data_IF_670621554152
#
_entry.id   IF_670621554152
#
_cell.length_a   1.000
_cell.length_b   1.000
_cell.length_c   1.000
_cell.angle_alpha   90.00
_cell.angle_beta   90.00
_cell.angle_gamma   90.00
#
_symmetry.space_group_name_H-M   'P 1'
#
loop_
_entity.id
_entity.type
_entity.pdbx_description
1 polymer ?
#
# COMPACT_ATOMS: atom_id res chain seq x y z
N UNK A 1 6.53 -4.54 13.57
CA UNK A 1 5.59 -4.63 13.07
C UNK A 1 4.55 -5.75 13.16
N UNK A 2 3.37 -5.41 12.78
CA UNK A 2 1.83 -6.57 13.39
C UNK A 2 2.25 -7.90 13.25
N UNK A 3 1.86 -8.40 14.18
CA UNK A 3 2.46 -9.82 14.69
C UNK A 3 1.29 -10.12 13.94
N UNK A 4 0.04 -9.93 14.36
CA UNK A 4 -1.13 -10.81 13.40
C UNK A 4 -1.24 -10.82 11.89
N UNK A 5 -0.91 -9.99 11.43
CA UNK A 5 -0.42 -10.09 9.90
C UNK A 5 0.93 -11.03 9.29
N UNK A 6 0.59 -12.33 8.82
CA UNK A 6 1.29 -13.40 8.29
C UNK A 6 0.68 -13.96 6.91
N UNK A 7 0.92 -13.13 5.96
CA UNK A 7 0.13 -13.49 4.44
C UNK A 7 0.46 -14.86 4.21
N UNK A 8 1.47 -15.25 4.29
CA UNK A 8 1.96 -17.02 4.01
C UNK A 8 1.02 -17.82 5.06
N UNK A 9 -0.07 -17.49 6.34
CA UNK A 9 -0.46 -18.15 6.51
C UNK A 9 -2.15 -18.71 6.49
N UNK A 10 -2.41 -17.19 5.53
CA UNK A 10 -4.03 -16.90 5.10
C UNK A 10 -3.97 -17.20 3.66
N UNK A 11 -2.86 -17.00 2.85
CA UNK A 11 -2.41 -17.87 1.78
C UNK A 11 -2.18 -18.80 1.43
N UNK A 12 -2.30 -20.14 2.55
CA UNK A 12 -1.95 -21.40 2.28
C UNK A 12 -0.61 -21.61 1.68
N UNK A 13 0.51 -20.48 1.18
CA UNK A 13 1.49 -21.10 0.52
C UNK A 13 2.77 -21.75 1.14
N UNK A 14 3.22 -22.31 0.78
CA UNK A 14 4.34 -22.86 1.16
C UNK A 14 5.64 -22.05 1.26
N UNK A 15 6.79 -22.58 1.52
CA UNK A 15 8.15 -21.91 1.42
C UNK A 15 8.43 -22.12 0.53
N UNK A 16 9.05 -20.76 0.29
CA UNK A 16 9.32 -20.14 -1.37
C UNK A 16 8.69 -19.86 -2.62
N UNK A 17 7.20 -19.82 -1.97
CA UNK A 17 6.51 -19.07 -3.00
C UNK A 17 5.85 -17.98 -2.68
N UNK A 18 6.78 -17.59 -2.11
CA UNK A 18 6.35 -16.03 -1.20
C UNK A 18 7.91 -14.85 -0.94
N UNK A 19 8.39 -14.34 -1.48
CA UNK A 19 8.81 -13.17 -1.21
C UNK A 19 8.77 -11.84 -0.25
N UNK A 20 8.94 -12.18 0.84
CA UNK A 20 8.07 -11.18 1.81
C UNK A 20 9.05 -10.14 2.73
N UNK A 21 8.94 -9.42 1.94
CA UNK A 21 9.19 -7.82 3.30
C UNK A 21 8.19 -7.36 3.75
N UNK A 22 8.69 -7.23 5.38
CA UNK A 22 7.46 -6.20 6.06
C UNK A 22 8.26 -5.39 6.93
N UNK A 23 7.69 -4.31 7.23
CA UNK A 23 7.82 -3.11 8.24
C UNK A 23 7.11 -2.51 8.87
N UNK A 24 7.38 -1.46 9.70
CA UNK A 24 5.85 -0.62 10.22
C UNK A 24 5.36 0.09 9.40
N UNK A 25 4.04 -0.25 9.09
CA UNK A 25 3.12 0.35 8.70
C UNK A 25 3.60 -0.44 6.86
N UNK A 26 3.81 -1.40 6.35
CA UNK A 26 3.82 -1.74 4.96
C UNK A 26 4.28 -0.98 4.32
N UNK A 27 5.52 0.05 4.37
CA UNK A 27 5.85 1.14 3.37
C UNK A 27 6.64 0.84 2.78
N UNK A 28 6.64 1.69 1.58
CA UNK A 28 7.42 1.33 0.46
C UNK A 28 7.66 3.26 0.11
N UNK A 29 9.04 3.44 0.65
CA UNK A 29 9.30 5.21 0.73
C UNK A 29 8.99 5.63 -1.09
N UNK A 30 8.50 6.57 -1.49
CA UNK A 30 8.84 7.04 -2.93
C UNK A 30 10.88 7.02 -3.29
N UNK A 31 10.89 7.06 -4.40
CA UNK A 31 12.45 6.70 -5.09
C UNK A 31 12.85 8.18 -5.04
N UNK A 32 12.15 9.32 -5.08
CA UNK A 32 12.23 10.67 -4.39
C UNK A 32 12.87 11.27 -3.05
N UNK A 33 12.44 10.34 -1.93
CA UNK A 33 12.79 10.22 -0.61
C UNK A 33 14.03 9.99 -0.73
N UNK A 34 15.07 9.82 -1.57
CA UNK A 34 16.54 9.30 -1.60
C UNK A 34 17.36 10.13 -2.24
N UNK A 35 18.64 10.74 -1.85
CA UNK A 35 19.53 11.27 -2.05
C UNK A 35 20.75 10.31 -2.32
N UNK A 36 21.53 10.33 -3.26
CA UNK A 36 22.85 9.32 -3.30
C UNK A 36 22.62 7.90 -3.37
N UNK A 37 23.64 7.75 -3.00
CA UNK A 37 23.58 5.98 -2.67
C UNK A 37 23.04 5.83 -1.27
N UNK A 38 21.94 6.60 -0.65
CA UNK A 38 21.44 6.19 0.37
C UNK A 38 20.16 5.30 0.08
N UNK A 39 19.96 3.91 0.57
CA UNK A 39 18.30 3.33 0.14
C UNK A 39 17.99 2.65 1.75
N UNK A 40 17.05 2.49 1.69
CA UNK A 40 16.43 1.65 2.64
C UNK A 40 16.19 0.14 2.38
N UNK A 41 15.88 -0.91 3.19
CA UNK A 41 15.79 -2.29 2.33
C UNK A 41 14.70 -2.58 1.48
N UNK A 42 13.85 -1.47 1.71
CA UNK A 42 12.48 -1.92 1.07
C UNK A 42 12.84 -1.88 -1.15
N UNK A 43 13.79 -1.11 -1.06
CA UNK A 43 14.29 -0.68 -2.73
C UNK A 43 15.19 -1.71 -3.30
N UNK A 44 15.78 -2.26 -2.13
CA UNK A 44 17.27 -3.36 -2.67
C UNK A 44 16.22 -4.70 -2.33
N UNK A 45 14.98 -4.83 -2.09
CA UNK A 45 14.42 -6.26 -1.75
C UNK A 45 13.49 -5.94 -3.13
N UNK A 46 12.97 -5.41 -3.75
CA UNK A 46 12.37 -4.97 -5.10
C UNK A 46 13.03 -5.21 -5.65
N UNK A 47 14.58 -4.56 -5.56
CA UNK A 47 15.26 -5.14 -7.32
C UNK A 47 15.84 -6.71 -6.84
N UNK A 48 16.04 -7.35 -5.63
CA UNK A 48 16.15 -8.69 -5.78
C UNK A 48 14.99 -9.14 -5.75
N UNK A 49 13.84 -8.94 -5.29
CA UNK A 49 12.58 -9.45 -5.48
C UNK A 49 12.01 -10.02 -7.28
N UNK A 50 12.11 -8.45 -7.89
CA UNK A 50 11.83 -8.46 -8.82
C UNK A 50 12.72 -8.87 -10.47
N UNK A 51 13.45 -7.95 -10.33
CA UNK A 51 14.99 -7.46 -11.09
C UNK A 51 15.70 -9.19 -10.90
N UNK A 52 16.33 -9.43 -10.42
CA UNK A 52 16.93 -10.65 -9.67
C UNK A 52 16.32 -12.28 -9.67
N UNK A 53 15.51 -12.14 -9.25
CA UNK A 53 14.87 -13.27 -8.98
C UNK A 53 12.91 -13.51 -9.83
N UNK A 54 13.08 -12.36 -10.90
CA UNK A 54 11.78 -12.19 -11.87
C UNK A 54 10.58 -12.37 -11.06
N UNK A 55 10.69 -12.01 -10.25
CA UNK A 55 8.99 -12.09 -9.70
C UNK A 55 8.10 -11.39 -10.45
N UNK A 56 6.86 -11.77 -10.60
CA UNK A 56 5.99 -11.06 -11.79
C UNK A 56 4.69 -10.32 -10.88
N UNK A 57 4.67 -10.60 -9.60
CA UNK A 57 3.51 -10.09 -8.90
C UNK A 57 4.22 -9.14 -7.29
N UNK A 58 3.65 -8.27 -7.03
CA UNK A 58 3.79 -7.44 -5.94
C UNK A 58 2.77 -6.97 -5.01
N UNK A 59 2.83 -7.33 -4.76
CA UNK A 59 1.15 -6.97 -3.69
C UNK A 59 1.35 -6.18 -1.93
N UNK A 60 1.13 -5.18 -1.98
CA UNK A 60 0.73 -3.88 -0.69
C UNK A 60 -0.15 -4.68 0.22
N UNK A 61 0.38 -5.09 1.40
CA UNK A 61 -0.68 -5.56 2.34
C UNK A 61 -0.97 -4.70 3.13
N UNK A 62 -1.56 -3.82 3.44
CA UNK A 62 -2.77 -3.61 4.37
C UNK A 62 -3.47 -3.70 5.19
N UNK A 63 -3.89 -3.03 6.50
CA UNK A 63 -5.21 -4.07 7.34
C UNK A 63 -5.41 -3.07 8.23
N UNK A 64 -6.62 -3.39 9.02
CA UNK A 64 -6.87 -3.01 9.70
C UNK A 64 -6.84 -2.25 11.17
N UNK A 65 -6.71 -1.93 11.94
CA UNK A 65 -5.98 -1.58 13.48
C UNK A 65 -4.77 -1.36 13.28
N UNK A 66 -3.93 -0.88 12.02
CA UNK A 66 -2.43 -0.21 11.98
C UNK A 66 -1.94 -0.06 13.12
N UNK A 67 -1.23 -0.09 13.81
CA UNK A 67 -0.88 0.60 14.81
C UNK A 67 0.19 2.02 14.12
N UNK A 68 0.91 1.70 13.12
CA UNK A 68 1.48 2.46 12.41
C UNK A 68 0.95 3.55 11.86
N UNK A 69 -0.84 2.96 11.10
CA UNK A 69 -1.30 4.10 10.67
C UNK A 69 -2.43 4.65 11.85
N UNK A 70 -2.47 4.11 13.10
CA UNK A 70 -3.27 4.50 14.59
C UNK A 70 -2.17 6.05 14.68
N UNK A 71 -0.80 6.18 14.62
CA UNK A 71 -0.10 6.94 14.98
C UNK A 71 -0.04 7.95 13.82
N UNK A 72 0.17 7.70 12.26
CA UNK A 72 0.45 8.49 11.41
C UNK A 72 -1.13 9.90 11.66
N UNK A 73 -1.70 8.94 11.82
CA UNK A 73 -3.20 9.89 11.81
C UNK A 73 -3.50 10.79 12.82
N UNK A 74 -2.86 9.58 14.28
CA UNK A 74 -2.24 11.49 15.26
C UNK A 74 -1.08 12.34 14.47
N UNK A 75 -0.29 11.56 14.46
CA UNK A 75 0.83 12.77 13.60
C UNK A 75 0.30 13.81 12.56
N UNK A 76 -0.74 14.46 12.45
CA UNK A 76 -1.70 15.42 11.82
C UNK A 76 -1.36 16.22 12.62
N UNK A 77 -0.90 16.14 13.84
CA UNK A 77 -0.62 17.12 14.92
C UNK A 77 0.23 17.57 15.15
N UNK A 78 0.79 19.20 14.43
CA UNK A 78 1.61 19.56 14.53
C UNK A 78 3.01 19.96 15.12
N UNK A 79 2.51 19.72 16.82
CA UNK A 79 2.97 19.37 18.30
C UNK A 79 3.94 17.97 18.23
N UNK A 80 2.90 16.96 17.84
CA UNK A 80 3.41 15.37 17.41
C UNK A 80 4.63 15.11 16.26
N UNK A 81 4.27 15.79 15.47
CA UNK A 81 5.18 15.59 13.82
C UNK A 81 6.17 16.48 13.99
N UNK A 82 6.18 17.95 15.62
CA UNK A 82 7.64 18.48 15.87
C UNK A 82 8.89 17.80 15.04
N UNK A 83 9.74 18.30 14.85
CA UNK A 83 11.26 17.94 14.96
C UNK A 83 11.77 17.45 16.25
N UNK A 84 11.26 18.21 17.47
CA UNK A 84 12.21 17.42 18.64
C UNK A 84 10.96 16.34 18.72
N UNK A 85 9.59 15.92 18.61
CA UNK A 85 8.51 14.70 18.60
C UNK A 85 9.78 13.09 17.52
N UNK A 86 9.89 13.87 16.66
CA UNK A 86 10.46 13.10 15.66
C UNK A 86 12.29 12.54 15.98
N UNK A 87 12.80 13.43 16.36
CA UNK A 87 14.41 13.06 17.33
C UNK A 87 13.92 12.03 18.54
N UNK A 88 12.87 11.96 18.79
CA UNK A 88 12.46 11.01 20.54
C UNK A 88 11.97 9.74 19.75
N UNK A 89 11.49 9.30 18.54
CA UNK A 89 11.20 8.14 18.10
C UNK A 89 11.52 7.89 16.98
N UNK A 90 11.92 7.02 16.41
CA UNK A 90 12.62 6.24 15.22
C UNK A 90 11.17 6.03 14.47
N UNK A 91 9.86 5.39 15.00
CA UNK A 91 8.91 5.42 13.82
C UNK A 91 7.71 6.33 13.46
N UNK A 92 8.10 7.37 14.46
CA UNK A 92 7.71 9.07 14.31
C UNK A 92 8.58 9.48 13.20
N UNK A 93 9.83 9.41 13.10
CA UNK A 93 10.71 9.61 11.96
C UNK A 93 10.30 9.47 10.79
N UNK A 94 10.34 7.70 11.01
CA UNK A 94 9.77 7.02 9.53
C UNK A 94 9.26 6.97 9.10
N UNK A 95 7.49 7.82 10.07
CA UNK A 95 6.20 7.82 9.28
C UNK A 95 5.96 9.36 8.96
N UNK A 96 6.55 10.27 9.41
CA UNK A 96 6.42 11.76 8.87
C UNK A 96 7.50 12.11 7.52
N UNK A 97 8.59 10.69 7.14
CA UNK A 97 9.45 11.15 6.32
C UNK A 97 9.08 10.44 4.97
N UNK A 98 8.15 8.76 5.64
CA UNK A 98 7.96 8.10 4.20
C UNK A 98 6.55 7.99 4.08
N UNK A 99 5.45 8.32 4.65
CA UNK A 99 4.52 7.98 4.65
C UNK A 99 3.30 9.80 4.62
N UNK A 100 4.15 10.79 4.59
CA UNK A 100 3.65 11.77 4.93
C UNK A 100 2.78 12.01 3.79
N UNK A 101 2.80 11.54 2.12
CA UNK A 101 1.88 11.67 1.05
C UNK A 101 0.43 10.96 1.11
N UNK A 102 0.50 10.12 2.04
CA UNK A 102 -0.64 9.22 2.12
C UNK A 102 -1.31 9.77 3.06
N UNK A 103 -1.21 10.58 4.06
CA UNK A 103 -1.55 11.75 5.10
C UNK A 103 -2.02 12.72 4.04
N UNK A 104 -1.82 13.31 3.33
CA UNK A 104 -1.82 14.46 2.59
C UNK A 104 -3.16 14.02 1.71
N UNK A 105 -2.78 13.19 1.15
CA UNK A 105 -4.01 12.65 0.48
C UNK A 105 -5.66 12.46 1.10
N UNK A 106 -4.81 11.64 2.69
CA UNK A 106 -5.97 11.90 3.47
C UNK A 106 -6.94 12.65 3.96
N UNK A 107 -6.13 13.43 4.04
CA UNK A 107 -6.70 14.69 4.85
C UNK A 107 -7.50 15.77 3.57
N UNK A 108 -6.92 15.68 2.29
CA UNK A 108 -7.65 15.98 1.02
C UNK A 108 -9.00 15.75 0.84
N UNK A 109 -8.92 13.75 1.07
CA UNK A 109 -10.35 12.98 1.15
C UNK A 109 -11.26 13.42 2.47
N UNK A 110 -10.80 13.93 3.40
CA UNK A 110 -11.55 14.47 4.51
C UNK A 110 -12.53 16.36 3.96
N UNK A 111 -11.44 16.54 3.18
CA UNK A 111 -12.77 17.70 3.10
C UNK A 111 -13.49 17.76 2.48
N UNK A 112 -13.42 16.76 1.34
CA UNK A 112 -14.68 16.19 0.87
C UNK A 112 -16.19 15.24 1.28
N UNK A 113 -15.58 15.09 2.81
CA UNK A 113 -16.70 14.27 3.97
C UNK A 113 -15.95 12.20 3.42
N UNK A 114 -14.76 12.45 3.00
CA UNK A 114 -14.77 11.14 2.29
C UNK A 114 -15.65 10.50 1.40
N UNK A 115 -16.61 11.27 0.05
CA UNK A 115 -17.11 10.93 -0.75
C UNK A 115 -16.64 10.84 -2.20
N UNK A 116 -15.87 12.02 -2.08
CA UNK A 116 -14.95 12.30 -3.60
C UNK A 116 -14.16 11.15 -3.82
N UNK A 117 -13.74 10.98 -4.81
CA UNK A 117 -12.59 9.91 -4.82
C UNK A 117 -11.03 10.39 -5.16
N UNK A 118 -10.35 9.08 -4.77
CA UNK A 118 -8.90 10.06 -4.89
C UNK A 118 -8.26 9.23 -6.26
N UNK A 119 -6.63 10.44 -6.80
CA UNK A 119 -6.48 10.09 -8.46
C UNK A 119 -4.93 9.48 -7.40
N UNK A 120 -4.49 8.55 -7.97
CA UNK A 120 -3.36 7.88 -7.72
C UNK A 120 -2.29 7.93 -8.84
N UNK A 121 -1.34 8.48 -9.15
CA UNK A 121 -0.91 8.62 -10.40
C UNK A 121 0.91 8.42 -10.15
N UNK A 122 1.23 7.68 -10.73
CA UNK A 122 2.99 7.30 -10.90
C UNK A 122 3.46 8.54 -11.76
N UNK A 123 4.53 8.63 -11.97
CA UNK A 123 5.73 9.47 -13.31
C UNK A 123 5.39 9.34 -14.63
N UNK A 124 4.78 7.75 -14.69
CA UNK A 124 4.28 7.65 -15.92
C UNK A 124 2.96 7.46 -15.57
N UNK A 125 2.88 7.75 -16.83
CA UNK A 125 0.98 8.51 -17.62
C UNK A 125 -0.03 7.23 -17.15
N UNK A 126 0.46 5.89 -17.79
CA UNK A 126 -0.28 4.59 -17.84
C UNK A 126 -0.48 3.63 -16.67
N UNK A 127 -0.03 4.73 -15.47
CA UNK A 127 -0.33 4.21 -14.23
C UNK A 127 -1.56 5.20 -13.18
N UNK A 128 -1.93 5.86 -13.79
CA UNK A 128 -3.05 6.60 -13.47
C UNK A 128 -4.11 5.77 -12.88
N UNK A 129 -4.48 5.49 -11.59
CA UNK A 129 -5.99 4.92 -11.31
C UNK A 129 -6.89 5.81 -10.28
N UNK A 130 -7.97 5.81 -10.18
CA UNK A 130 -8.97 6.52 -9.41
C UNK A 130 -9.51 5.34 -8.28
N UNK A 131 -9.73 5.38 -6.64
CA UNK A 131 -10.28 5.10 -5.76
C UNK A 131 -10.91 5.99 -4.92
N UNK A 132 -12.35 5.17 -4.52
CA UNK A 132 -13.46 5.38 -3.56
C UNK A 132 -13.12 4.24 -2.47
N UNK A 133 -13.14 5.21 -1.63
CA UNK A 133 -12.33 4.90 -0.26
C UNK A 133 -13.47 4.30 1.21
N UNK A 134 -13.75 3.55 0.90
CA UNK A 134 -14.68 2.79 1.84
C UNK A 134 -16.04 3.78 2.01
N UNK A 135 -16.77 3.82 0.45
CA UNK A 135 -17.53 4.50 0.15
C UNK A 135 -19.23 3.95 1.09
N UNK A 136 -19.04 3.11 1.41
CA UNK A 136 -20.30 1.83 2.32
C UNK A 136 -20.09 2.53 3.88
N UNK A 137 -18.93 3.41 4.27
CA UNK A 137 -18.95 3.93 5.59
C UNK A 137 -18.62 2.61 6.53
N UNK A 138 -18.06 1.95 6.23
CA UNK A 138 -17.76 0.50 7.23
C UNK A 138 -17.00 0.73 8.18
N UNK A 139 -15.89 1.42 7.97
CA UNK A 139 -14.51 1.37 8.83
C UNK A 139 -14.48 2.33 9.30
N UNK A 140 -13.54 2.90 10.78
CA UNK A 140 -12.74 4.04 11.02
C UNK A 140 -12.04 4.38 10.44
N UNK A 141 -11.57 5.77 11.06
CA UNK A 141 -11.00 6.77 10.06
C UNK A 141 -9.53 6.40 10.22
N UNK A 142 -8.89 6.14 10.93
CA UNK A 142 -7.76 5.59 10.88
C UNK A 142 -7.56 4.11 9.57
N UNK A 143 -9.04 3.15 9.56
CA UNK A 143 -8.67 2.07 8.79
C UNK A 143 -9.05 2.82 7.14
N UNK A 144 -9.64 3.54 7.13
CA UNK A 144 -9.84 4.62 5.80
C UNK A 144 -8.73 4.87 5.11
N UNK A 145 -7.56 5.44 6.45
CA UNK A 145 -6.17 6.26 5.79
C UNK A 145 -5.17 4.71 5.98
N UNK A 146 -5.30 3.72 6.83
CA UNK A 146 -4.51 2.06 5.80
C UNK A 146 -4.82 1.85 4.55
N UNK A 147 -6.34 1.94 3.89
CA UNK A 147 -6.61 1.62 2.67
C UNK A 147 -5.87 2.86 1.83
N UNK A 148 -5.77 3.89 1.73
CA UNK A 148 -5.73 5.39 1.28
C UNK A 148 -3.58 4.59 1.18
N UNK A 149 -3.51 4.58 2.72
CA UNK A 149 -1.84 4.14 2.34
C UNK A 149 -0.92 2.84 1.91
N UNK A 150 -1.78 1.83 1.83
CA UNK A 150 -2.02 0.53 0.87
C UNK A 150 -1.72 1.18 -0.38
N UNK A 151 -3.17 2.28 -1.22
CA UNK A 151 -3.07 2.49 -2.06
C UNK A 151 -1.59 3.39 -2.99
N UNK A 152 -1.27 4.21 -1.80
CA UNK A 152 -0.02 4.83 -1.99
C UNK A 152 0.83 4.06 -1.65
N UNK A 153 1.00 3.01 -1.95
CA UNK A 153 2.54 2.37 -1.57
C UNK A 153 2.17 1.92 -3.02
N UNK A 154 1.27 1.10 -3.92
CA UNK A 154 1.43 1.27 -5.23
C UNK A 154 2.31 2.11 -6.19
N UNK A 155 1.67 3.43 -6.08
CA UNK A 155 2.21 4.48 -6.64
C UNK A 155 3.85 4.81 -6.29
N UNK A 156 4.14 4.56 -4.96
CA UNK A 156 5.50 4.64 -4.67
C UNK A 156 6.49 3.38 -5.16
N UNK A 157 5.69 2.34 -5.11
CA UNK A 157 6.74 0.98 -5.74
C UNK A 157 7.05 1.38 -7.68
N UNK A 158 5.35 2.25 -7.89
CA UNK A 158 5.72 2.46 -9.43
C UNK A 158 6.87 3.45 -9.65
N UNK A 159 7.27 4.43 -9.00
CA UNK A 159 8.00 5.47 -8.93
C UNK A 159 9.65 5.21 -9.50
N UNK A 160 10.22 3.91 -9.20
CA UNK A 160 11.18 2.98 -9.18
C UNK A 160 11.58 2.81 -10.56
N UNK A 161 12.72 3.54 -11.25
CA UNK A 161 13.21 3.16 -12.35
C UNK A 161 13.55 2.01 -12.86
N UNK A 162 14.53 1.21 -11.60
CA UNK A 162 14.81 -0.14 -12.21
C UNK A 162 13.02 -1.16 -12.69
N UNK A 163 11.99 -0.69 -12.17
CA UNK A 163 11.17 -1.37 -12.31
C UNK A 163 10.15 -1.09 -13.74
N UNK A 164 10.42 0.37 -13.89
CA UNK A 164 10.06 1.09 -15.34
C UNK A 164 9.78 -0.11 -16.59
N UNK A 165 10.58 -0.13 -17.13
CA UNK A 165 11.16 -1.35 -18.32
C UNK A 165 9.59 -2.38 -18.13
N UNK A 166 9.57 -3.48 -17.11
CA UNK A 166 8.67 -4.46 -16.85
C UNK A 166 7.25 -3.80 -16.66
N UNK A 167 7.26 -2.80 -16.31
CA UNK A 167 5.90 -2.38 -15.80
C UNK A 167 5.05 -1.80 -16.89
N UNK A 168 5.63 -1.12 -17.66
CA UNK A 168 5.69 -1.00 -19.03
C UNK A 168 5.15 -2.01 -20.15
N UNK A 169 6.49 -3.68 -19.47
CA UNK A 169 6.13 -4.39 -20.96
C UNK A 169 5.15 -5.56 -20.57
N UNK A 170 4.24 -5.29 -18.96
CA UNK A 170 3.58 -5.63 -18.50
C UNK A 170 4.23 -7.45 -18.04
N UNK A 171 4.99 -7.10 -17.52
CA UNK A 171 6.40 -8.54 -16.90
C UNK A 171 6.00 -8.09 -15.99
N UNK A 172 5.64 -7.50 -15.21
CA UNK A 172 5.29 -6.48 -13.45
C UNK A 172 4.29 -5.93 -13.17
N UNK A 173 3.82 -7.06 -12.12
CA UNK A 173 2.53 -6.57 -11.84
C UNK A 173 2.52 -6.13 -9.79
N UNK A 174 1.49 -4.70 -9.81
CA UNK A 174 1.33 -4.60 -8.54
C UNK A 174 0.16 -4.36 -8.39
N UNK A 175 -0.53 -5.16 -6.80
CA UNK A 175 -1.74 -5.49 -6.93
C UNK A 175 -1.79 -4.68 -5.06
N UNK A 176 -3.01 -4.62 -4.28
CA UNK A 176 -2.99 -4.48 -3.03
C UNK A 176 -4.08 -5.34 -2.46
N UNK A 177 -3.41 -5.64 -1.78
CA UNK A 177 -5.03 -6.67 -0.39
C UNK A 177 -4.76 -5.69 0.72
N UNK A 178 -6.38 -5.65 1.53
CA UNK A 178 -6.19 -5.05 2.64
C UNK A 178 -7.00 -5.80 3.83
N UNK A 179 -6.78 -6.71 4.63
CA UNK A 179 -7.13 -7.50 5.41
C UNK A 179 -8.27 -6.33 6.87
N UNK A 180 -9.09 -6.66 7.40
CA UNK A 180 -9.55 -7.17 8.06
C UNK A 180 -9.52 -7.35 9.46
N UNK A 181 -8.57 -7.36 10.10
CA UNK A 181 -8.12 -8.20 11.51
C UNK A 181 -9.66 -8.38 12.16
N UNK A 182 -10.31 -7.94 12.27
CA UNK A 182 -11.20 -8.35 13.28
C UNK A 182 -12.61 -9.01 12.67
N UNK A 183 -13.19 -9.27 11.19
CA UNK A 183 -13.56 -9.92 11.06
C UNK A 183 -12.94 -11.12 10.46
N UNK A 184 -11.60 -10.88 9.73
CA UNK A 184 -11.01 -11.74 9.26
C UNK A 184 -10.79 -11.87 7.68
N UNK A 185 -11.80 -10.71 7.18
CA UNK A 185 -12.02 -10.67 5.41
C UNK A 185 -10.90 -10.50 4.96
N UNK A 186 -10.67 -10.66 3.52
CA UNK A 186 -9.73 -9.88 2.84
C UNK A 186 -9.92 -9.46 2.02
N UNK A 187 -10.13 -7.95 1.19
CA UNK A 187 -10.45 -7.51 0.63
C UNK A 187 -9.00 -7.43 -0.56
N UNK A 188 -9.65 -7.37 -1.98
CA UNK A 188 -8.73 -6.83 -3.15
C UNK A 188 -8.91 -5.61 -3.76
N UNK A 189 -8.17 -4.40 -4.20
CA UNK A 189 -7.95 -3.43 -5.00
C UNK A 189 -8.47 -3.83 -6.19
N UNK A 190 -9.86 -4.14 -6.78
CA UNK A 190 -10.11 -3.80 -8.00
C UNK A 190 -10.58 -2.53 -8.94
N UNK A 191 -9.39 -2.66 -10.15
CA UNK A 191 -9.07 -1.71 -11.12
C UNK A 191 -10.60 -1.15 -11.30
N UNK A 192 -11.12 -2.39 -11.90
CA UNK A 192 -13.08 -2.18 -12.43
C UNK A 192 -13.68 -1.45 -11.39
N UNK A 193 -13.57 -1.81 -10.38
CA UNK A 193 -14.95 -1.24 -9.14
C UNK A 193 -14.32 -0.09 -8.48
N UNK A 194 -12.72 0.19 -8.62
CA UNK A 194 -12.10 1.87 -8.32
C UNK A 194 -12.55 1.51 -6.54
N UNK A 195 -12.42 0.26 -6.15
CA UNK A 195 -12.43 -0.05 -4.91
C UNK A 195 -11.71 -0.81 -4.09
N UNK A 196 -11.67 -0.92 -2.97
CA UNK A 196 -11.52 -2.29 -2.35
C UNK A 196 -12.76 -2.87 -2.16
N UNK A 197 -12.41 -4.50 -2.82
CA UNK A 197 -13.57 -5.32 -2.81
C UNK A 197 -13.42 -6.74 -1.85
N UNK A 198 -14.11 -6.63 -1.01
CA UNK A 198 -14.07 -7.92 -0.22
C UNK A 198 -14.17 -9.83 -0.96
N UNK A 199 -13.35 -10.21 -0.76
CA UNK A 199 -12.93 -11.73 -1.71
C UNK A 199 -14.05 -12.60 -1.18
N UNK A 200 -15.51 -13.05 -1.15
CA UNK A 200 -15.86 -14.00 -1.17
C UNK A 200 -16.41 -14.95 -2.18
N UNK A 201 -17.25 -16.09 -2.23
CA UNK A 201 -17.69 -16.48 -3.14
C UNK A 201 -18.60 -15.88 -4.37
N UNK A 202 -19.13 -14.56 -4.19
CA UNK A 202 -19.61 -14.07 -4.83
C UNK A 202 -18.85 -13.18 -5.72
N UNK A 203 -17.69 -12.43 -5.47
CA UNK A 203 -16.37 -12.03 -6.08
C UNK A 203 -15.69 -12.20 -6.64
N UNK A 204 -14.82 -13.61 -5.94
CA UNK A 204 -14.10 -14.59 -6.00
C UNK A 204 -13.54 -14.64 -7.65
N UNK A 205 -14.96 -15.20 -8.69
CA UNK A 205 -15.03 -15.08 -9.76
C UNK A 205 -14.17 -13.90 -11.08
N UNK A 206 -15.36 -12.64 -10.59
CA UNK A 206 -15.37 -11.88 -11.52
C UNK A 206 -13.69 -11.34 -11.45
N UNK A 207 -13.34 -10.88 -9.58
CA UNK A 207 -11.93 -10.20 -9.39
C UNK A 207 -10.58 -11.73 -10.06
N UNK A 208 -10.99 -13.00 -10.22
CA UNK A 208 -10.13 -13.39 -10.75
C UNK A 208 -9.92 -13.74 -12.42
N UNK A 209 -10.82 -12.73 -12.84
CA UNK A 209 -11.14 -12.41 -14.34
C UNK A 209 -10.63 -11.22 -15.16
N UNK A 210 -10.95 -10.08 -13.65
CA UNK A 210 -10.11 -9.01 -14.06
C UNK A 210 -8.28 -9.73 -13.62
N UNK A 211 -8.34 -10.35 -12.66
CA UNK A 211 -6.88 -10.06 -12.42
C UNK A 211 -5.96 -11.12 -13.64
N UNK A 212 -6.95 -11.74 -14.19
CA UNK A 212 -6.33 -12.52 -15.58
C UNK A 212 -6.59 -11.52 -17.00
N UNK A 213 -7.43 -10.54 -17.21
CA UNK A 213 -6.96 -9.40 -17.65
C UNK A 213 -6.00 -8.76 -17.98
N UNK A 214 -5.45 -7.99 -16.87
CA UNK A 214 -5.10 -6.94 -16.46
C UNK A 214 -3.45 -7.21 -16.52
N UNK A 215 -3.18 -8.22 -15.85
CA UNK A 215 -2.00 -9.23 -15.13
C UNK A 215 -1.79 -10.88 -15.38
N UNK A 216 -2.33 -11.30 -16.74
CA UNK A 216 -1.66 -12.48 -17.41
C UNK A 216 -1.03 -11.97 -18.48
#
# INVERSE_FOLDING_TARGET
MDSRMIPTRFTETNVGDMFVVRNAGNIIPHCGHFLDEYHTNEPAALELGCIVNDIRHIIVCGHSDCKAMNLLYALRDAEMSSQTNRRLSPLRSWLCTHAHSSLEKFQQLALTGYHSPLIFQAETPMRKFVAYIDPDDKFAIPDKLSQVHCLQQMQNIASYSFLKPRLEKHELHIHALWFDIYSGDIYYFSRGEKRFVEINDSTIDPLLKEVKRYYS
#
